data_IF_189272631873
#
_entry.id   IF_189272631873
#
_cell.length_a   1.000
_cell.length_b   1.000
_cell.length_c   1.000
_cell.angle_alpha   90.00
_cell.angle_beta   90.00
_cell.angle_gamma   90.00
#
_symmetry.space_group_name_H-M   'P 1'
#
loop_
_entity.id
_entity.type
_entity.pdbx_description
1 polymer ?
#
# COMPACT_ATOMS: atom_id res chain seq x y z
N UNK A 1 -48.31 -8.79 -30.35
CA UNK A 1 -46.85 -8.57 -31.02
C UNK A 1 -46.18 -7.11 -30.22
N UNK A 2 -44.78 -7.26 -30.14
CA UNK A 2 -43.91 -6.01 -29.84
C UNK A 2 -44.53 -4.67 -29.15
N UNK A 3 -44.03 -4.27 -27.38
CA UNK A 3 -43.45 -3.72 -27.10
C UNK A 3 -42.79 -3.60 -25.65
N UNK A 4 -42.45 -5.02 -25.59
CA UNK A 4 -41.53 -5.01 -24.27
C UNK A 4 -40.29 -5.21 -24.85
N UNK A 5 -39.34 -3.89 -25.66
CA UNK A 5 -38.29 -4.05 -25.71
C UNK A 5 -37.19 -2.99 -25.19
N UNK A 6 -36.25 -3.54 -24.30
CA UNK A 6 -35.11 -2.21 -24.45
C UNK A 6 -35.50 -1.57 -23.28
N UNK A 7 -34.56 -1.66 -21.99
CA UNK A 7 -34.26 -0.75 -20.55
C UNK A 7 -34.47 -1.30 -19.74
N UNK A 8 -33.11 -1.27 -19.24
CA UNK A 8 -33.06 -1.98 -17.55
C UNK A 8 -32.98 -3.09 -17.07
N UNK A 9 -33.00 -4.27 -17.84
CA UNK A 9 -31.94 -5.66 -17.10
C UNK A 9 -30.33 -5.66 -17.54
N UNK A 10 -30.08 -4.08 -17.63
CA UNK A 10 -28.53 -3.33 -17.91
C UNK A 10 -28.34 -3.10 -16.37
N UNK A 11 -29.26 -2.97 -15.65
CA UNK A 11 -28.76 -3.09 -14.27
C UNK A 11 -27.93 -3.46 -13.41
N UNK A 12 -26.93 -4.25 -13.94
CA UNK A 12 -25.71 -5.19 -13.46
C UNK A 12 -25.02 -3.69 -12.29
N UNK A 13 -26.04 -3.28 -11.41
CA UNK A 13 -25.29 -2.31 -10.20
C UNK A 13 -24.40 -2.67 -9.86
N UNK A 14 -22.75 -2.79 -10.55
CA UNK A 14 -21.34 -2.73 -9.63
C UNK A 14 -21.40 -1.62 -8.69
N UNK A 15 -21.81 -2.09 -7.19
CA UNK A 15 -21.36 -1.04 -6.20
C UNK A 15 -19.96 -1.39 -6.07
N UNK A 16 -18.94 -0.30 -6.23
CA UNK A 16 -18.07 -0.51 -6.40
C UNK A 16 -17.72 -0.35 -4.73
N UNK A 17 -17.73 -2.12 -4.17
CA UNK A 17 -17.04 -1.95 -3.00
C UNK A 17 -15.88 -1.34 -2.67
N UNK A 18 -16.28 -0.10 -1.81
CA UNK A 18 -14.66 0.83 -1.08
C UNK A 18 -13.92 -0.06 -0.10
N UNK A 19 -13.52 -0.91 -0.74
CA UNK A 19 -12.42 -1.70 -0.14
C UNK A 19 -11.44 -0.35 0.62
N UNK A 20 -11.77 -0.64 2.11
CA UNK A 20 -11.22 0.23 3.06
C UNK A 20 -9.37 0.41 2.75
N UNK A 21 -8.83 0.05 1.49
CA UNK A 21 -7.19 0.11 1.21
C UNK A 21 -7.15 1.98 0.85
N UNK A 22 -5.93 1.88 1.62
CA UNK A 22 -5.07 2.97 1.55
C UNK A 22 -3.45 2.57 1.53
N UNK A 23 -2.56 3.55 0.64
CA UNK A 23 -1.16 3.75 0.78
C UNK A 23 -0.93 4.88 1.10
N UNK A 24 -0.49 5.21 2.26
CA UNK A 24 0.68 5.88 2.80
C UNK A 24 1.96 6.46 2.38
N UNK A 25 2.69 7.49 2.42
CA UNK A 25 4.14 7.56 2.59
C UNK A 25 4.87 7.73 3.70
N UNK A 26 5.50 6.49 4.55
CA UNK A 26 5.72 5.94 5.82
C UNK A 26 7.20 6.55 5.72
N UNK A 27 8.29 6.93 4.67
CA UNK A 27 9.32 7.86 4.70
C UNK A 27 9.71 8.38 3.64
N UNK A 28 9.46 9.84 3.36
CA UNK A 28 9.80 10.56 2.72
C UNK A 28 11.73 10.64 2.37
N UNK A 29 12.27 10.67 1.27
CA UNK A 29 13.58 11.03 0.73
C UNK A 29 14.02 11.84 -0.37
N UNK A 30 14.39 12.65 -0.41
CA UNK A 30 15.01 13.38 -1.67
C UNK A 30 14.89 12.87 -3.12
N UNK A 31 14.80 11.63 -3.13
CA UNK A 31 15.89 10.53 -4.10
C UNK A 31 14.80 9.44 -4.17
N UNK A 32 13.42 9.67 -3.60
CA UNK A 32 12.84 8.43 -3.26
C UNK A 32 11.94 8.16 -2.16
N UNK A 33 11.43 7.14 -1.49
CA UNK A 33 11.04 6.96 -0.36
C UNK A 33 10.29 5.48 0.30
N UNK A 34 9.81 5.84 1.29
CA UNK A 34 8.92 3.83 1.38
C UNK A 34 7.52 4.14 1.51
N UNK A 35 6.55 3.20 0.67
CA UNK A 35 5.34 3.55 1.34
C UNK A 35 4.50 2.64 1.61
N UNK A 36 4.03 2.54 2.59
CA UNK A 36 3.36 0.93 3.46
C UNK A 36 1.87 1.23 2.55
N UNK A 37 1.32 0.26 2.50
CA UNK A 37 0.25 -0.34 2.14
C UNK A 37 -0.98 -0.96 3.42
N UNK A 38 -2.18 -0.45 3.30
CA UNK A 38 -2.86 -1.05 4.67
C UNK A 38 -4.15 -1.50 3.70
N UNK A 39 -4.70 -2.34 3.86
CA UNK A 39 -6.50 -2.89 3.63
C UNK A 39 -5.98 -3.96 2.53
N UNK A 40 -6.70 -3.94 1.85
CA UNK A 40 -6.41 -5.10 0.07
C UNK A 40 -5.21 -4.80 -0.54
N UNK A 41 -4.74 -5.87 -0.43
CA UNK A 41 -3.03 -5.95 -1.69
C UNK A 41 -3.26 -5.15 -2.84
N UNK A 42 -4.24 -5.68 -3.30
CA UNK A 42 -4.05 -5.10 -5.18
C UNK A 42 -4.40 -3.54 -4.76
N UNK A 43 -6.02 -3.21 -4.45
CA UNK A 43 -6.31 -1.42 -4.22
C UNK A 43 -5.21 -0.97 -3.58
N UNK A 44 -4.18 -1.39 -2.66
CA UNK A 44 -3.28 -0.49 -2.25
C UNK A 44 -2.41 -0.47 -2.68
N UNK A 45 -2.21 -1.50 -3.48
CA UNK A 45 -0.41 -1.37 -4.63
C UNK A 45 -1.24 -0.32 -5.55
N UNK A 46 -2.26 -0.55 -6.39
CA UNK A 46 -2.39 0.69 -7.47
C UNK A 46 -2.19 2.59 -6.60
N UNK A 47 -2.89 2.13 -5.39
CA UNK A 47 -2.48 3.59 -4.82
C UNK A 47 -0.48 4.23 -4.70
N UNK A 48 -0.43 3.12 -4.22
CA UNK A 48 1.24 2.92 -3.68
C UNK A 48 1.86 3.85 -5.05
N UNK A 49 2.00 3.02 -6.44
CA UNK A 49 1.64 3.08 -8.01
C UNK A 49 1.81 4.96 -8.25
N UNK A 50 0.15 5.48 -7.67
CA UNK A 50 0.71 6.50 -8.25
C UNK A 50 1.14 7.61 -7.32
N UNK A 51 1.45 6.87 -5.98
CA UNK A 51 2.42 8.22 -5.20
C UNK A 51 3.84 7.94 -5.65
N UNK A 52 4.07 6.55 -5.85
CA UNK A 52 5.33 6.63 -6.71
C UNK A 52 5.83 7.42 -7.80
N UNK A 53 4.76 7.68 -8.76
CA UNK A 53 4.74 8.10 -9.64
C UNK A 53 4.39 9.34 -9.93
N UNK A 54 3.66 9.94 -9.12
CA UNK A 54 3.64 11.86 -8.80
C UNK A 54 4.93 12.32 -8.12
N UNK A 55 5.57 11.47 -6.99
CA UNK A 55 6.94 11.55 -6.65
C UNK A 55 8.21 11.57 -7.78
N UNK A 56 8.05 10.84 -8.35
CA UNK A 56 9.01 10.31 -9.07
C UNK A 56 8.77 10.38 -10.71
N UNK A 57 8.17 11.86 -11.68
CA UNK A 57 7.79 11.42 -12.68
C UNK A 57 8.98 11.10 -14.09
N UNK A 58 9.85 11.15 -13.61
CA UNK A 58 10.83 10.44 -14.65
C UNK A 58 11.14 9.21 -14.29
N UNK A 59 10.26 8.44 -13.62
CA UNK A 59 10.21 7.18 -13.23
C UNK A 59 10.95 6.66 -11.96
N UNK A 60 10.91 5.57 -11.45
CA UNK A 60 10.96 5.01 -10.08
C UNK A 60 11.87 3.76 -9.99
N UNK A 61 12.25 3.23 -9.13
CA UNK A 61 12.78 1.64 -9.54
C UNK A 61 12.31 1.35 -7.76
N UNK A 62 11.73 -0.05 -8.01
CA UNK A 62 11.71 -0.64 -6.60
C UNK A 62 13.27 -1.48 -5.88
N UNK A 63 13.10 -0.77 -4.71
CA UNK A 63 14.12 -1.54 -4.11
C UNK A 63 14.08 -2.89 -3.48
N UNK A 64 13.07 -2.76 -2.93
CA UNK A 64 12.62 -3.87 -1.81
C UNK A 64 10.87 -3.75 -1.23
N UNK A 65 10.30 -4.79 -1.41
CA UNK A 65 9.11 -4.87 -1.13
C UNK A 65 8.73 -6.12 0.15
N UNK A 66 7.62 -6.33 1.29
CA UNK A 66 7.87 -6.73 2.18
C UNK A 66 7.04 -6.46 3.02
N UNK A 67 6.33 -7.80 3.67
CA UNK A 67 5.69 -7.10 5.48
C UNK A 67 6.54 -7.08 6.27
N UNK A 68 6.62 -5.90 7.28
CA UNK A 68 7.86 -5.37 7.66
C UNK A 68 6.74 -5.11 9.22
N UNK A 69 7.13 -5.49 10.48
CA UNK A 69 6.38 -5.05 11.79
C UNK A 69 6.44 -3.71 11.77
N UNK A 70 5.28 -2.71 12.56
CA UNK A 70 5.49 -1.34 12.05
C UNK A 70 4.76 -1.06 13.58
N UNK A 71 4.91 -1.96 14.81
CA UNK A 71 4.26 -1.43 16.01
C UNK A 71 3.82 -2.96 16.57
N UNK A 72 2.92 -2.42 17.58
CA UNK A 72 2.19 -3.30 18.64
C UNK A 72 1.20 -2.70 18.72
N UNK A 73 -0.38 -3.88 19.17
CA UNK A 73 -1.38 -3.52 19.44
C UNK A 73 -1.96 -3.88 20.54
N UNK A 74 -1.97 -3.30 21.85
CA UNK A 74 -2.61 -3.83 22.88
C UNK A 74 -4.22 -3.21 22.77
N UNK A 75 -4.84 -4.56 23.01
CA UNK A 75 -6.34 -4.57 23.33
C UNK A 75 -6.70 -5.11 24.67
N UNK A 76 -7.21 -4.53 25.64
CA UNK A 76 -7.42 -5.07 26.81
C UNK A 76 -9.53 -4.58 26.62
N UNK A 77 -9.40 -5.93 27.04
CA UNK A 77 -11.14 -6.41 27.70
C UNK A 77 -10.90 -6.40 28.42
N UNK A 78 -12.33 -5.91 29.26
CA UNK A 78 -12.72 -6.06 30.59
C UNK A 78 -14.03 -6.83 30.26
N UNK A 79 -14.13 -7.93 30.86
CA UNK A 79 -15.07 -8.78 31.47
C UNK A 79 -15.87 -8.46 32.29
N UNK A 80 -15.70 -8.26 33.82
CA UNK A 80 -16.15 -7.46 34.52
C UNK A 80 -15.85 -6.23 35.30
N UNK A 81 -15.62 -5.59 36.38
CA UNK A 81 -15.33 -4.80 37.13
C UNK A 81 -14.18 -5.19 37.95
N UNK A 82 -13.48 -6.58 37.99
CA UNK A 82 -12.09 -6.94 38.61
C UNK A 82 -10.93 -7.96 37.87
N UNK A 83 -11.55 -7.87 35.97
CA UNK A 83 -10.72 -9.04 35.78
C UNK A 83 -10.15 -8.20 34.02
N UNK A 84 -9.44 -7.80 33.39
CA UNK A 84 -8.86 -7.28 32.17
C UNK A 84 -8.12 -7.79 31.96
N UNK A 85 -8.05 -8.50 30.77
CA UNK A 85 -7.00 -9.11 29.99
C UNK A 85 -6.58 -8.43 28.86
N UNK A 86 -4.88 -7.68 28.71
CA UNK A 86 -4.74 -6.89 27.94
C UNK A 86 -3.79 -8.18 27.21
N UNK A 87 -4.20 -8.05 25.67
CA UNK A 87 -3.56 -8.86 24.34
C UNK A 87 -2.27 -7.69 23.53
N UNK A 88 -1.18 -8.12 23.49
CA UNK A 88 -0.74 -7.21 22.59
C UNK A 88 -0.17 -8.30 21.32
N UNK A 89 -0.60 -7.62 20.64
CA UNK A 89 -0.52 -8.11 19.06
C UNK A 89 0.76 -7.33 18.16
N UNK A 90 1.51 -8.05 17.35
CA UNK A 90 2.53 -7.26 16.53
C UNK A 90 1.75 -7.15 15.37
N UNK A 91 1.57 -5.84 14.73
CA UNK A 91 1.24 -5.62 13.43
C UNK A 91 2.10 -5.66 12.68
N UNK A 92 1.80 -5.87 11.32
CA UNK A 92 2.51 -6.01 10.15
C UNK A 92 1.97 -5.58 9.67
N UNK A 93 3.23 -4.59 8.59
CA UNK A 93 2.01 -3.85 6.94
C UNK A 93 2.90 -3.76 5.99
N UNK A 94 2.09 -4.05 4.49
CA UNK A 94 3.67 -4.20 3.75
C UNK A 94 3.43 -2.93 3.27
N UNK A 95 5.19 -2.95 2.77
CA UNK A 95 6.19 -1.77 2.60
C UNK A 95 6.61 -1.87 1.07
N UNK A 96 6.79 -0.80 0.58
CA UNK A 96 7.59 -0.54 -0.86
C UNK A 96 8.36 0.72 -0.90
N UNK A 97 10.52 -0.03 -0.60
CA UNK A 97 10.77 0.90 -0.88
C UNK A 97 11.44 1.12 -2.24
N UNK A 98 11.18 2.25 -2.72
CA UNK A 98 11.27 2.79 -3.92
C UNK A 98 12.27 4.29 -4.05
N UNK A 99 13.41 4.14 -5.21
CA UNK A 99 14.08 5.41 -5.72
C UNK A 99 13.77 6.05 -7.26
N UNK A 100 13.75 7.25 -6.91
CA UNK A 100 13.63 8.17 -8.08
C UNK A 100 14.33 7.60 -9.18
N UNK A 101 13.80 7.67 -10.70
CA UNK A 101 15.31 7.18 -11.52
C UNK A 101 15.52 8.86 -12.07
N UNK A 102 16.97 8.64 -12.28
CA UNK A 102 17.99 9.93 -12.54
C UNK A 102 18.59 10.37 -11.23
N UNK A 103 18.19 10.00 -9.76
CA UNK A 103 18.81 10.51 -8.39
C UNK A 103 19.23 9.16 -7.95
N UNK A 104 19.31 7.54 -8.54
CA UNK A 104 20.43 7.02 -8.46
C UNK A 104 21.70 6.86 -8.70
N UNK A 105 22.12 7.97 -8.04
CA UNK A 105 23.97 8.24 -8.11
C UNK A 105 24.01 6.71 -8.26
N UNK A 106 24.82 6.29 -9.64
CA UNK A 106 26.11 5.39 -10.05
C UNK A 106 26.38 4.47 -8.96
N UNK A 107 25.61 3.40 -8.92
CA UNK A 107 26.25 2.39 -8.95
C UNK A 107 27.20 2.20 -10.03
N UNK A 108 28.30 2.53 -9.50
CA UNK A 108 29.53 2.97 -10.64
C UNK A 108 29.77 1.26 -10.10
N UNK A 109 29.70 0.50 -11.50
CA UNK A 109 30.43 -0.48 -12.43
C UNK A 109 31.89 0.37 -12.47
N UNK A 110 32.64 0.31 -10.91
CA UNK A 110 34.19 -0.63 -10.62
C UNK A 110 34.36 -1.63 -11.66
N UNK A 111 34.62 -1.35 -13.13
CA UNK A 111 34.87 -3.03 -13.64
C UNK A 111 36.20 -2.58 -13.17
N UNK A 112 36.47 -3.64 -12.20
CA UNK A 112 38.11 -3.85 -11.67
C UNK A 112 38.56 -4.96 -12.57
N UNK A 113 39.21 -4.48 -13.68
CA UNK A 113 39.63 -4.99 -14.70
C UNK A 113 41.21 -5.38 -14.14
N UNK A 114 41.41 -6.62 -14.00
CA UNK A 114 42.95 -7.54 -13.52
C UNK A 114 43.33 -7.86 -14.98
#
# INVERSE_FOLDING_TARGET
MIRLRLFFLVALAATPLFACSSARIVRETQTGGTVALRGSRDSAREKAEVLMREKCPSGYAVLEQGEVAYGQRATTTQWNRSTATTQVEDQHEWQIVFQCAGTSATTERIVVTY
#
